data_IF_453272225761
#
_entry.id   IF_453272225761
#
_cell.length_a   1.000
_cell.length_b   1.000
_cell.length_c   1.000
_cell.angle_alpha   90.00
_cell.angle_beta   90.00
_cell.angle_gamma   90.00
#
_symmetry.space_group_name_H-M   'P 1'
#
loop_
_entity.id
_entity.type
_entity.pdbx_description
1 polymer ?
#
# COMPACT_ATOMS: atom_id res chain seq x y z
N UNK A 1 5.30 38.11 50.76
CA UNK A 1 4.43 37.71 49.99
C UNK A 1 5.00 38.03 48.81
N UNK A 2 6.38 38.48 48.23
CA UNK A 2 7.05 38.11 47.13
C UNK A 2 7.07 37.13 46.67
N UNK A 3 8.04 35.88 47.90
CA UNK A 3 8.42 34.74 47.17
C UNK A 3 7.27 33.37 47.03
N UNK A 4 6.31 34.04 47.41
CA UNK A 4 5.03 33.28 47.19
C UNK A 4 4.30 33.10 45.13
N UNK A 5 4.35 34.19 45.22
CA UNK A 5 4.14 35.12 43.77
C UNK A 5 4.98 34.52 42.77
N UNK A 6 6.68 34.68 42.86
CA UNK A 6 7.82 33.95 42.21
C UNK A 6 7.42 32.41 42.32
N UNK A 7 6.88 32.23 43.51
CA UNK A 7 7.03 30.36 42.96
C UNK A 7 5.78 30.09 42.10
N UNK A 8 4.49 30.71 42.37
CA UNK A 8 3.88 30.33 41.49
C UNK A 8 3.42 30.71 40.35
N UNK A 9 4.42 31.40 40.01
CA UNK A 9 4.74 31.95 38.47
C UNK A 9 5.79 30.27 38.06
N UNK A 10 7.05 29.90 38.72
CA UNK A 10 8.08 29.15 38.09
C UNK A 10 7.19 27.80 38.18
N UNK A 11 5.91 27.15 39.18
CA UNK A 11 5.12 26.24 39.31
C UNK A 11 4.46 26.25 37.95
N UNK A 12 3.44 27.51 37.46
CA UNK A 12 2.87 27.51 36.13
C UNK A 12 3.53 27.17 35.16
N UNK A 13 5.49 27.57 35.45
CA UNK A 13 6.17 27.46 33.83
C UNK A 13 6.18 25.93 33.56
N UNK A 14 6.53 25.51 34.97
CA UNK A 14 6.93 23.79 34.97
C UNK A 14 6.06 23.55 34.82
N UNK A 15 4.54 23.44 34.76
CA UNK A 15 3.17 22.56 34.63
C UNK A 15 3.09 22.60 33.32
N UNK A 16 3.50 23.99 32.58
CA UNK A 16 3.31 24.30 31.23
C UNK A 16 4.13 23.33 30.25
N UNK A 17 5.45 23.09 30.90
CA UNK A 17 6.28 22.80 30.11
C UNK A 17 6.21 21.01 30.55
N UNK A 18 5.81 20.25 31.48
CA UNK A 18 5.26 19.05 31.85
C UNK A 18 4.51 18.53 30.63
N UNK A 19 3.18 19.23 30.66
CA UNK A 19 2.20 19.22 29.39
C UNK A 19 2.60 19.15 28.54
N UNK A 20 3.84 19.50 27.75
CA UNK A 20 4.38 20.05 26.72
C UNK A 20 5.02 18.68 26.20
N UNK A 21 5.53 18.78 27.16
CA UNK A 21 6.55 17.06 27.26
C UNK A 21 5.71 15.84 26.73
N UNK A 22 4.51 16.01 27.92
CA UNK A 22 3.49 14.77 27.88
C UNK A 22 3.29 14.45 26.32
N UNK A 23 2.45 15.62 25.74
CA UNK A 23 1.82 15.94 24.34
C UNK A 23 3.34 15.02 23.32
N UNK A 24 4.44 16.15 23.82
CA UNK A 24 5.13 15.50 22.67
C UNK A 24 5.84 14.37 22.77
N UNK A 25 5.65 13.41 23.58
CA UNK A 25 5.97 12.12 24.07
C UNK A 25 5.38 11.16 23.79
N UNK A 26 3.84 11.10 23.59
CA UNK A 26 2.99 10.78 22.90
C UNK A 26 3.18 10.85 21.52
N UNK A 27 3.34 11.89 20.91
CA UNK A 27 3.70 12.26 19.69
C UNK A 27 4.61 11.65 18.81
N UNK A 28 5.60 11.39 19.51
CA UNK A 28 6.71 10.28 19.47
C UNK A 28 6.64 8.81 19.13
N UNK A 29 5.89 8.39 20.13
CA UNK A 29 5.45 7.64 20.21
C UNK A 29 4.29 7.16 19.25
N UNK A 30 3.33 7.66 19.04
CA UNK A 30 2.79 7.56 17.43
C UNK A 30 3.96 8.18 15.89
N UNK A 31 4.74 8.30 15.81
CA UNK A 31 5.62 8.38 14.71
C UNK A 31 6.44 7.33 14.95
N UNK A 32 6.88 6.85 15.90
CA UNK A 32 7.85 5.44 16.32
C UNK A 32 6.67 4.33 15.77
N UNK A 33 5.82 3.84 16.17
CA UNK A 33 4.69 3.14 15.97
C UNK A 33 4.40 3.07 14.38
N UNK A 34 4.20 4.45 13.75
CA UNK A 34 3.94 4.65 12.34
C UNK A 34 5.36 4.09 11.41
N UNK A 35 6.35 4.50 11.50
CA UNK A 35 7.58 3.93 10.64
C UNK A 35 7.75 2.67 11.22
N UNK A 36 7.46 2.04 12.17
CA UNK A 36 7.77 0.31 12.65
C UNK A 36 6.66 -0.42 11.50
N UNK A 37 5.25 0.33 11.44
CA UNK A 37 4.28 -0.19 10.45
C UNK A 37 4.25 0.55 9.08
N UNK A 38 5.28 1.36 8.58
CA UNK A 38 5.45 1.61 7.38
C UNK A 38 6.79 0.15 6.89
N UNK A 39 7.45 0.53 7.81
CA UNK A 39 9.16 0.03 7.66
C UNK A 39 8.28 -2.23 7.35
N UNK A 40 7.85 -2.39 8.20
CA UNK A 40 6.71 -4.10 8.27
C UNK A 40 6.49 -4.18 7.14
N UNK A 41 5.54 -3.03 6.35
CA UNK A 41 4.85 -3.38 5.34
C UNK A 41 5.59 -2.80 4.26
N UNK A 42 6.28 -2.41 4.06
CA UNK A 42 7.03 -2.12 3.09
C UNK A 42 8.30 -3.86 3.19
N UNK A 43 8.95 -3.84 3.99
CA UNK A 43 9.16 -4.83 4.16
C UNK A 43 8.72 -6.34 4.06
N UNK A 44 7.53 -6.53 3.88
CA UNK A 44 6.75 -7.70 3.91
C UNK A 44 6.60 -7.00 2.05
N UNK A 45 6.63 -5.73 1.68
CA UNK A 45 5.75 -6.02 -0.32
C UNK A 45 7.47 -6.36 -0.40
N UNK A 46 8.74 -6.40 0.06
CA UNK A 46 9.83 -5.32 -0.57
C UNK A 46 10.57 -7.63 -0.60
N UNK A 47 10.28 -7.65 0.68
CA UNK A 47 11.35 -9.13 0.95
C UNK A 47 10.16 -10.77 0.56
N UNK A 48 9.25 -10.06 -0.19
CA UNK A 48 8.18 -11.23 -1.10
C UNK A 48 8.66 -10.58 -2.48
N UNK A 49 9.79 -9.88 -3.07
CA UNK A 49 9.78 -9.87 -4.06
C UNK A 49 11.54 -10.69 -4.60
N UNK A 50 12.51 -10.67 -4.13
CA UNK A 50 13.54 -10.69 -4.13
C UNK A 50 14.25 -12.15 -3.00
N UNK A 51 13.29 -12.53 -2.37
CA UNK A 51 13.77 -13.42 -1.29
C UNK A 51 13.83 -15.22 -1.95
N UNK A 52 14.57 -15.83 -0.93
CA UNK A 52 14.31 -17.40 -1.48
C UNK A 52 13.62 -18.07 -0.35
N UNK A 53 12.53 -17.16 0.46
CA UNK A 53 12.26 -17.57 1.20
C UNK A 53 10.09 -17.75 1.18
N UNK A 54 9.62 -17.24 0.19
CA UNK A 54 8.72 -16.92 0.19
C UNK A 54 7.61 -17.07 -1.30
N UNK A 55 8.86 -17.24 -2.20
CA UNK A 55 7.97 -17.51 -3.72
C UNK A 55 9.20 -18.20 -4.27
N UNK A 56 7.70 -19.19 -4.96
CA UNK A 56 8.32 -19.90 -5.66
C UNK A 56 8.11 -20.33 -6.97
N UNK A 57 9.06 -18.98 -7.60
CA UNK A 57 9.01 -18.95 -9.36
C UNK A 57 8.27 -20.49 -9.68
N UNK A 58 7.57 -20.57 -10.66
CA UNK A 58 6.89 -21.77 -10.93
C UNK A 58 8.03 -21.82 -12.45
N UNK A 59 8.84 -21.63 -12.56
CA UNK A 59 10.07 -21.23 -13.77
C UNK A 59 9.43 -21.33 -15.41
N UNK A 60 7.83 -20.36 -14.90
CA UNK A 60 7.67 -19.63 -16.28
C UNK A 60 7.92 -18.09 -16.61
N UNK A 61 8.86 -17.66 -16.98
CA UNK A 61 8.82 -16.46 -17.55
C UNK A 61 8.51 -16.16 -18.26
N UNK A 62 8.40 -15.20 -19.25
CA UNK A 62 8.08 -14.30 -20.02
C UNK A 62 7.85 -13.46 -20.50
N UNK A 63 8.11 -12.46 -22.04
CA UNK A 63 7.82 -10.97 -22.17
C UNK A 63 6.88 -10.76 -22.00
N UNK A 64 6.09 -9.50 -21.56
CA UNK A 64 4.65 -9.83 -22.27
C UNK A 64 4.51 -8.18 -23.06
N UNK A 65 3.21 -8.19 -23.33
CA UNK A 65 2.82 -6.93 -24.00
C UNK A 65 1.68 -5.98 -23.15
N UNK A 66 1.02 -5.04 -22.45
CA UNK A 66 0.22 -4.71 -22.23
C UNK A 66 -1.33 -5.32 -22.21
N UNK A 67 -1.61 -5.50 -23.26
CA UNK A 67 -2.48 -6.45 -23.78
C UNK A 67 -2.81 -8.34 -23.00
N UNK A 68 -1.70 -8.27 -22.32
CA UNK A 68 -1.67 -9.58 -21.66
C UNK A 68 -1.86 -9.06 -20.11
N UNK A 69 -1.44 -7.78 -19.76
CA UNK A 69 -1.25 -7.39 -18.30
C UNK A 69 -2.67 -7.13 -17.90
N UNK A 70 -3.24 -5.94 -18.47
CA UNK A 70 -4.35 -5.76 -18.54
C UNK A 70 -5.77 -6.83 -18.14
N UNK A 71 -5.43 -7.61 -18.89
CA UNK A 71 -7.08 -8.64 -18.63
C UNK A 71 -6.37 -9.28 -17.42
N UNK A 72 -5.37 -9.41 -17.06
CA UNK A 72 -4.81 -10.23 -15.67
C UNK A 72 -5.01 -9.45 -14.21
N UNK A 73 -4.89 -8.30 -14.49
CA UNK A 73 -5.37 -7.19 -13.95
C UNK A 73 -6.71 -6.97 -13.35
N UNK A 74 -7.77 -7.54 -14.26
CA UNK A 74 -9.22 -7.34 -13.80
C UNK A 74 -9.11 -8.72 -13.43
N UNK A 75 -8.97 -9.79 -13.89
CA UNK A 75 -8.77 -10.91 -13.19
C UNK A 75 -8.48 -11.13 -11.72
N UNK A 76 -7.20 -10.51 -11.28
CA UNK A 76 -7.01 -10.22 -9.99
C UNK A 76 -8.37 -10.31 -8.95
N UNK A 77 -8.81 -9.12 -9.21
CA UNK A 77 -9.84 -8.90 -8.73
C UNK A 77 -11.17 -9.56 -8.01
N UNK A 78 -11.10 -10.61 -9.49
CA UNK A 78 -12.13 -12.16 -9.35
C UNK A 78 -11.22 -13.14 -8.41
N UNK A 79 -10.23 -13.38 -9.06
CA UNK A 79 -9.76 -14.74 -8.26
C UNK A 79 -9.09 -14.45 -6.93
N UNK A 80 -9.10 -13.07 -6.65
CA UNK A 80 -8.43 -12.57 -5.29
C UNK A 80 -6.86 -13.23 -5.36
N UNK A 81 -6.31 -13.06 -6.09
CA UNK A 81 -4.71 -13.06 -6.48
C UNK A 81 -3.64 -11.65 -6.63
N UNK A 82 -2.61 -11.89 -5.97
CA UNK A 82 -2.06 -10.60 -5.61
C UNK A 82 -1.08 -9.93 -7.11
N UNK A 83 -0.72 -8.99 -7.62
CA UNK A 83 -0.33 -8.50 -8.48
C UNK A 83 0.69 -7.26 -8.21
N UNK A 84 2.22 -7.75 -8.40
CA UNK A 84 3.28 -6.84 -8.06
C UNK A 84 3.82 -6.31 -9.62
N UNK A 85 4.08 -5.28 -9.22
CA UNK A 85 5.00 -4.46 -10.35
C UNK A 85 6.54 -3.43 -9.66
N UNK A 86 7.19 -4.30 -9.98
CA UNK A 86 8.73 -4.16 -9.82
C UNK A 86 9.13 -3.13 -11.00
N UNK A 87 10.12 -2.17 -10.45
CA UNK A 87 10.76 -0.79 -11.58
C UNK A 87 9.55 0.07 -11.75
N UNK A 88 8.75 0.29 -11.21
CA UNK A 88 7.83 1.58 -11.43
C UNK A 88 8.27 2.73 -11.36
N UNK A 89 8.18 3.64 -12.49
CA UNK A 89 8.60 5.15 -11.68
C UNK A 89 8.13 5.61 -10.50
N UNK A 90 7.09 4.92 -10.38
CA UNK A 90 6.71 5.95 -8.68
C UNK A 90 5.38 4.62 -8.17
N UNK A 91 4.20 5.01 -7.70
CA UNK A 91 3.41 3.75 -7.15
C UNK A 91 2.57 3.52 -8.01
N UNK A 92 1.60 2.89 -8.20
CA UNK A 92 0.06 3.01 -8.41
C UNK A 92 -0.97 4.13 -7.85
N UNK A 93 -0.90 3.83 -7.03
CA UNK A 93 -1.67 4.87 -6.24
C UNK A 93 -1.00 4.82 -4.46
N UNK A 94 -1.32 5.68 -3.55
CA UNK A 94 -1.40 5.24 -2.40
C UNK A 94 -2.41 5.70 -1.67
N UNK A 95 -2.19 4.78 -0.72
CA UNK A 95 -3.24 4.74 0.21
C UNK A 95 -3.20 5.78 1.48
N UNK A 96 -4.25 6.10 2.05
CA UNK A 96 -4.70 7.07 2.93
C UNK A 96 -5.12 6.39 4.15
N UNK A 97 -4.82 5.68 5.48
CA UNK A 97 -5.01 5.43 6.18
C UNK A 97 -5.13 6.81 7.46
N UNK A 98 -6.29 5.92 8.32
CA UNK A 98 -6.41 6.67 9.37
C UNK A 98 -5.59 7.53 10.23
N UNK A 99 -5.11 8.48 10.99
CA UNK A 99 -4.16 9.49 11.42
C UNK A 99 -3.70 10.17 10.63
N UNK A 100 -3.73 10.34 8.96
CA UNK A 100 -2.88 10.81 8.14
C UNK A 100 -1.55 10.26 7.63
N UNK A 101 -1.68 8.72 8.08
CA UNK A 101 -0.58 7.83 7.34
C UNK A 101 -0.55 7.56 5.95
N UNK A 102 0.29 7.23 5.25
CA UNK A 102 0.05 6.74 4.25
C UNK A 102 1.30 5.56 3.38
N UNK A 103 0.52 5.07 2.85
CA UNK A 103 0.96 3.31 1.96
C UNK A 103 1.07 3.71 0.50
N UNK A 104 2.65 3.73 -0.17
CA UNK A 104 2.75 3.88 -1.43
C UNK A 104 2.53 2.40 -2.10
N UNK A 105 1.43 1.80 -2.91
CA UNK A 105 0.97 0.71 -3.43
C UNK A 105 1.48 0.92 -4.75
N UNK A 106 2.47 -0.63 -4.88
CA UNK A 106 3.13 -1.25 -5.96
C UNK A 106 2.53 -2.43 -6.55
N UNK A 107 1.60 -2.35 -5.62
CA UNK A 107 0.62 -4.00 -5.77
C UNK A 107 -0.96 -3.46 -6.26
N UNK A 108 -1.59 -4.61 -6.74
CA UNK A 108 -2.94 -4.76 -7.43
C UNK A 108 -3.52 -5.94 -6.74
N UNK A 109 -3.74 -5.71 -5.55
CA UNK A 109 -4.51 -7.11 -4.49
C UNK A 109 -5.97 -6.39 -3.80
N UNK A 110 -5.91 -7.61 -3.07
CA UNK A 110 -7.78 -7.54 -2.06
C UNK A 110 -7.83 -7.74 -0.73
N UNK A 111 -6.31 -7.87 -1.06
CA UNK A 111 -5.94 -8.35 0.74
C UNK A 111 -6.25 -7.39 2.03
N UNK A 112 -6.39 -7.71 3.14
CA UNK A 112 -6.30 -7.05 4.42
C UNK A 112 -5.22 -7.27 5.16
N UNK A 113 -4.29 -6.46 4.89
CA UNK A 113 -2.55 -7.09 5.85
C UNK A 113 -2.13 -6.66 7.09
N UNK A 114 -2.56 -7.73 7.95
CA UNK A 114 -2.04 -7.06 9.75
C UNK A 114 -0.40 -6.90 9.66
N UNK A 115 -0.34 -5.97 10.37
CA UNK A 115 1.51 -5.39 10.48
C UNK A 115 1.31 -4.84 12.06
N UNK A 116 1.63 -5.78 12.92
CA UNK A 116 1.56 -5.92 14.28
C UNK A 116 0.18 -5.78 14.57
N UNK A 117 -0.36 -4.56 15.66
CA UNK A 117 -1.70 -4.33 16.34
C UNK A 117 -2.67 -3.99 14.86
N UNK A 118 -1.89 -3.45 14.13
CA UNK A 118 -2.34 -2.13 13.50
C UNK A 118 -2.91 -3.38 12.08
N UNK A 119 -4.28 -3.33 11.23
CA UNK A 119 -5.04 -3.86 10.10
C UNK A 119 -4.82 -2.75 8.92
N UNK A 120 -3.85 -2.98 8.34
CA UNK A 120 -3.81 -2.25 6.68
C UNK A 120 -4.79 -2.65 5.84
N UNK A 121 -6.05 -2.44 6.11
CA UNK A 121 -7.20 -2.73 4.81
C UNK A 121 -6.92 -1.78 3.43
N UNK A 122 -6.72 -2.87 2.54
CA UNK A 122 -6.12 -2.50 0.88
C UNK A 122 -7.70 -2.20 0.46
N UNK A 123 -7.99 -1.52 -0.99
CA UNK A 123 -9.39 -0.63 -1.08
C UNK A 123 -10.30 -1.55 -1.03
N UNK A 124 -11.52 -1.14 -0.32
CA UNK A 124 -12.51 -2.14 -0.01
C UNK A 124 -13.38 -1.76 -1.76
N UNK A 125 -13.66 -3.11 -2.31
CA UNK A 125 -13.97 -3.26 -3.53
C UNK A 125 -15.73 -4.28 -3.14
N UNK A 126 -16.33 -3.83 -3.29
CA UNK A 126 -17.83 -4.82 -2.26
C UNK A 126 -18.34 -4.90 -3.60
N UNK A 127 -18.75 -4.49 -4.89
CA UNK A 127 -18.73 -4.95 -5.83
C UNK A 127 -18.28 -5.09 -7.25
N UNK A 128 -19.04 -5.71 -8.14
CA UNK A 128 -18.36 -4.88 -9.91
C UNK A 128 -18.06 -3.84 -10.16
N UNK A 129 -19.05 -2.75 -9.81
CA UNK A 129 -19.11 -1.49 -10.16
C UNK A 129 -18.00 -0.46 -9.78
N UNK A 130 -17.57 -0.96 -8.19
CA UNK A 130 -16.51 -0.39 -7.53
C UNK A 130 -15.30 -0.88 -7.97
N UNK A 131 -15.35 -1.89 -8.28
CA UNK A 131 -13.94 -2.89 -8.97
C UNK A 131 -14.36 -2.02 -10.29
N UNK A 132 -14.80 -1.56 -11.38
CA UNK A 132 -14.49 -0.83 -12.44
C UNK A 132 -14.30 0.74 -12.55
N UNK A 133 -15.21 0.73 -11.41
CA UNK A 133 -14.76 2.57 -11.02
C UNK A 133 -13.21 2.66 -10.58
N UNK A 134 -12.79 1.99 -10.28
CA UNK A 134 -11.50 2.15 -9.13
C UNK A 134 -10.23 1.65 -10.38
N UNK A 135 -11.04 0.27 -10.80
CA UNK A 135 -9.40 0.00 -11.72
C UNK A 135 -9.48 1.29 -13.13
N UNK A 136 -10.75 1.88 -13.75
CA UNK A 136 -10.78 2.76 -14.40
C UNK A 136 -9.82 4.15 -14.04
N UNK A 137 -9.79 4.55 -12.97
CA UNK A 137 -9.05 5.64 -11.98
C UNK A 137 -7.88 5.52 -11.80
N UNK A 138 -7.28 4.21 -11.87
CA UNK A 138 -5.71 3.54 -11.66
C UNK A 138 -4.93 3.30 -12.65
N UNK A 139 -5.69 2.69 -13.95
CA UNK A 139 -5.23 2.35 -15.05
C UNK A 139 -4.98 3.26 -16.09
N UNK A 140 -5.99 3.72 -16.47
CA UNK A 140 -6.77 4.73 -17.18
C UNK A 140 -6.84 6.31 -17.07
N UNK A 141 -6.71 6.36 -15.92
CA UNK A 141 -6.81 7.75 -15.45
C UNK A 141 -8.25 8.42 -15.71
N UNK A 142 -8.83 7.82 -15.94
CA UNK A 142 -10.32 7.48 -16.82
C UNK A 142 -11.54 8.21 -15.01
N UNK A 143 -12.11 9.50 -14.87
CA UNK A 143 -12.91 9.78 -14.40
C UNK A 143 -14.20 9.70 -14.21
N UNK A 144 -14.39 9.51 -15.90
CA UNK A 144 -16.07 9.52 -16.32
C UNK A 144 -17.28 9.12 -15.68
N UNK A 145 -17.05 7.90 -14.82
CA UNK A 145 -18.02 7.48 -13.37
C UNK A 145 -17.99 8.42 -12.68
N UNK A 146 -17.07 9.39 -12.16
CA UNK A 146 -17.40 10.56 -11.10
C UNK A 146 -17.03 12.07 -11.86
N UNK A 147 -18.37 12.24 -12.68
CA UNK A 147 -18.14 13.57 -13.36
C UNK A 147 -16.85 14.36 -13.60
N UNK A 148 -15.77 13.33 -14.49
CA UNK A 148 -14.63 14.00 -14.32
C UNK A 148 -13.52 13.96 -13.30
N UNK A 149 -14.11 13.76 -11.90
CA UNK A 149 -13.51 14.28 -10.87
C UNK A 149 -12.71 13.50 -10.56
N UNK A 150 -10.79 13.31 -10.44
CA UNK A 150 -10.28 12.89 -9.81
C UNK A 150 -9.92 12.77 -8.22
N UNK A 151 -10.49 14.02 -7.62
CA UNK A 151 -10.71 13.86 -6.29
C UNK A 151 -11.91 13.28 -5.66
N UNK A 152 -12.65 13.21 -6.00
CA UNK A 152 -14.05 12.11 -6.01
C UNK A 152 -13.87 10.81 -5.83
N UNK A 153 -13.25 9.97 -6.89
CA UNK A 153 -13.00 9.28 -6.62
C UNK A 153 -11.42 9.21 -5.29
N UNK A 154 -10.14 9.54 -5.46
CA UNK A 154 -9.51 9.62 -4.28
C UNK A 154 -10.33 9.96 -2.85
N UNK A 155 -11.30 10.50 -2.40
CA UNK A 155 -12.35 10.83 -1.31
C UNK A 155 -13.05 9.40 -1.15
N UNK A 156 -13.09 8.77 -2.16
CA UNK A 156 -14.51 7.22 -1.91
C UNK A 156 -13.51 6.70 -1.56
N UNK A 157 -12.27 6.21 -1.82
CA UNK A 157 -11.46 4.96 -1.76
C UNK A 157 -10.41 5.04 -0.60
N UNK A 158 -10.32 6.75 -0.28
CA UNK A 158 -9.22 6.76 0.38
C UNK A 158 -7.69 6.54 -0.30
N UNK A 159 -7.81 7.05 -1.60
CA UNK A 159 -6.27 7.11 -1.74
C UNK A 159 -5.71 8.04 -2.48
N UNK A 160 -4.43 8.30 -3.21
CA UNK A 160 -3.94 9.43 -4.18
C UNK A 160 -3.43 9.01 -5.12
N UNK A 161 -3.86 9.47 -6.18
CA UNK A 161 -3.52 9.02 -7.53
C UNK A 161 -2.18 9.57 -7.55
N UNK A 162 -1.35 9.06 -8.33
CA UNK A 162 -0.18 10.04 -9.05
C UNK A 162 0.30 11.30 -9.42
N UNK A 163 0.68 11.93 -9.06
CA UNK A 163 0.74 13.50 -9.66
C UNK A 163 1.08 13.76 -11.40
N UNK A 164 1.46 12.64 -12.07
CA UNK A 164 2.17 12.51 -13.62
C UNK A 164 0.46 13.16 -14.39
N UNK A 165 -0.41 12.79 -13.43
CA UNK A 165 -1.48 12.95 -14.58
C UNK A 165 -1.93 11.80 -15.59
N UNK A 166 -1.45 10.47 -15.40
CA UNK A 166 -1.40 9.49 -16.08
C UNK A 166 -1.54 7.74 -15.57
N UNK A 167 -2.37 7.39 -15.89
CA UNK A 167 -2.81 6.29 -15.49
C UNK A 167 -1.77 4.76 -15.77
N UNK A 168 -1.85 3.67 -15.02
CA UNK A 168 -0.92 2.65 -15.10
C UNK A 168 -0.59 2.58 -16.82
N UNK A 169 -1.45 2.23 -17.13
CA UNK A 169 -1.00 1.59 -19.03
C UNK A 169 -0.23 2.85 -19.37
N UNK A 170 -0.75 4.34 -19.32
CA UNK A 170 0.12 5.06 -19.85
C UNK A 170 1.85 5.07 -19.77
N UNK A 171 2.02 4.95 -18.52
CA UNK A 171 3.25 4.68 -17.36
C UNK A 171 3.80 3.26 -18.09
N UNK A 172 3.14 2.45 -18.50
CA UNK A 172 4.05 0.76 -18.53
C UNK A 172 4.10 1.08 -20.41
N UNK A 173 3.24 1.93 -20.86
CA UNK A 173 3.44 2.21 -22.18
C UNK A 173 5.35 2.33 -22.62
N UNK A 174 5.49 1.43 -24.13
CA UNK A 174 7.17 1.18 -24.28
C UNK A 174 8.28 0.83 -23.07
N UNK A 175 7.86 0.31 -22.45
CA UNK A 175 8.49 -0.40 -21.64
C UNK A 175 8.52 -1.77 -21.97
N UNK A 176 9.92 -2.23 -21.67
CA UNK A 176 9.64 -3.75 -21.50
C UNK A 176 9.14 -4.79 -19.95
N UNK A 177 8.56 -5.64 -20.27
CA UNK A 177 7.56 -6.30 -19.20
C UNK A 177 7.83 -7.85 -19.21
N UNK A 178 8.68 -8.10 -18.12
CA UNK A 178 8.76 -9.49 -17.85
C UNK A 178 7.74 -10.27 -16.70
N UNK A 179 7.00 -11.19 -17.38
CA UNK A 179 5.80 -11.63 -16.29
C UNK A 179 6.60 -13.04 -15.94
N UNK A 180 6.38 -12.81 -14.03
CA UNK A 180 6.81 -13.85 -13.20
C UNK A 180 6.18 -14.59 -12.30
N UNK A 181 5.39 -15.84 -12.92
CA UNK A 181 4.30 -16.50 -12.23
C UNK A 181 5.56 -17.14 -10.80
N UNK A 182 4.67 -17.62 -9.61
CA UNK A 182 4.59 -17.70 -8.22
C UNK A 182 3.36 -17.77 -7.61
N UNK A 183 3.63 -18.39 -6.22
CA UNK A 183 2.54 -19.15 -5.39
C UNK A 183 3.38 -17.99 -3.77
N UNK A 184 2.68 -17.40 -2.90
CA UNK A 184 3.18 -17.54 -1.63
C UNK A 184 1.97 -17.50 -0.45
N UNK A 185 2.64 -17.20 0.79
CA UNK A 185 1.56 -17.73 1.91
C UNK A 185 1.38 -16.34 2.41
N UNK A 186 -0.41 -16.00 2.89
CA UNK A 186 -0.95 -15.10 3.10
C UNK A 186 -0.02 -14.91 4.67
N UNK A 187 -0.07 -15.80 5.16
CA UNK A 187 0.35 -15.94 7.03
C UNK A 187 1.35 -16.36 7.06
N UNK A 188 2.64 -15.54 7.62
CA UNK A 188 4.30 -15.90 7.58
C UNK A 188 4.60 -16.60 9.23
N UNK A 189 3.34 -16.62 9.85
CA UNK A 189 3.70 -17.14 11.24
C UNK A 189 4.51 -18.44 10.95
N UNK A 190 5.81 -18.23 11.51
CA UNK A 190 6.63 -19.69 11.66
C UNK A 190 6.08 -20.59 12.63
N UNK A 191 5.08 -20.71 13.77
CA UNK A 191 4.65 -21.08 13.99
C UNK A 191 3.47 -22.30 13.86
N UNK A 192 2.62 -21.62 12.63
CA UNK A 192 1.97 -22.46 11.77
C UNK A 192 2.42 -23.32 10.63
N UNK A 193 1.96 -24.49 10.85
CA UNK A 193 2.65 -25.47 9.58
C UNK A 193 2.15 -25.07 8.75
N UNK A 194 2.51 -25.45 7.58
CA UNK A 194 2.53 -25.05 6.25
C UNK A 194 1.09 -25.27 5.67
N UNK A 195 0.78 -26.54 5.91
CA UNK A 195 -0.72 -27.05 5.75
C UNK A 195 -2.24 -25.76 6.44
N UNK A 196 -2.12 -25.27 6.92
CA UNK A 196 -2.75 -24.56 7.62
C UNK A 196 -2.46 -22.82 7.02
N UNK A 197 -1.63 -22.50 6.44
CA UNK A 197 -0.98 -21.25 5.46
C UNK A 197 -2.15 -21.56 4.21
N UNK A 198 -2.65 -20.42 4.16
CA UNK A 198 -3.41 -19.82 2.76
C UNK A 198 -2.74 -20.10 1.93
N UNK A 199 -2.27 -20.86 0.89
CA UNK A 199 -1.68 -20.44 -0.44
C UNK A 199 -2.59 -19.60 -1.29
N UNK A 200 -1.70 -18.54 -2.09
CA UNK A 200 -2.45 -17.74 -2.98
C UNK A 200 -1.23 -17.65 -3.92
N UNK A 201 -1.82 -17.39 -5.47
CA UNK A 201 -1.36 -17.01 -6.38
C UNK A 201 -0.35 -15.41 -6.58
N UNK A 202 0.60 -15.24 -7.03
CA UNK A 202 1.07 -14.08 -7.55
C UNK A 202 1.43 -13.76 -9.01
N UNK A 203 1.77 -12.74 -9.23
CA UNK A 203 2.01 -12.39 -10.60
C UNK A 203 2.48 -11.15 -10.69
N UNK A 204 3.91 -11.29 -10.82
CA UNK A 204 5.14 -10.15 -10.68
C UNK A 204 5.49 -9.85 -12.37
N UNK A 205 4.95 -8.50 -12.27
CA UNK A 205 5.49 -7.79 -13.96
C UNK A 205 6.90 -6.94 -13.70
N UNK A 206 8.19 -7.28 -13.68
CA UNK A 206 8.86 -6.98 -13.76
C UNK A 206 9.57 -5.68 -15.22
N UNK A 207 9.76 -4.19 -14.91
CA UNK A 207 9.39 -3.12 -15.95
C UNK A 207 11.00 -2.71 -16.10
N UNK A 208 11.71 -2.99 -17.16
CA UNK A 208 12.38 -1.77 -17.75
C UNK A 208 12.42 -1.05 -18.55
N UNK A 209 13.16 -0.25 -18.62
CA UNK A 209 13.15 1.13 -19.80
C UNK A 209 13.82 0.11 -20.97
N UNK A 210 12.91 -0.18 -22.59
CA UNK A 210 13.92 -0.44 -23.49
C UNK A 210 14.57 0.26 -23.92
#
# INVERSE_FOLDING_TARGET
>A
MENAAEALKMAGAVLLFVLALSVAIVSFGQARETADTILDYRDRETFYIDGNYYYKATGTERTVGLEAVIPTIYRSYIENYKIVFEGLDGPIYTLNLSGGKTIDKYTIDLETTKTGEIEVNNVSLANDEQKSEFLCGILYYDFTKFNGNKNALEKKYNVTLPSSGSGLIERLKGKKITEYLGVYYQNDNEDVPDVNKTEKRIITYKIENR
#
